data_IF_802711338826
#
_entry.id   IF_802711338826
#
_cell.length_a   1.000
_cell.length_b   1.000
_cell.length_c   1.000
_cell.angle_alpha   90.00
_cell.angle_beta   90.00
_cell.angle_gamma   90.00
#
_symmetry.space_group_name_H-M   'P 1'
#
loop_
_entity.id
_entity.type
_entity.pdbx_description
1 polymer ?
#
# COMPACT_ATOMS: atom_id res chain seq x y z
N UNK A 1 -3.54 -5.96 2.12
CA UNK A 1 -3.75 -5.06 1.05
C UNK A 1 -4.10 -5.42 -0.31
N UNK A 2 -3.11 -5.87 -1.08
CA UNK A 2 -2.82 -6.23 -2.35
C UNK A 2 -4.10 -7.00 -3.04
N UNK A 3 -4.55 -8.45 -2.41
CA UNK A 3 -5.61 -9.23 -2.42
C UNK A 3 -6.62 -8.76 -2.84
N UNK A 4 -7.36 -7.45 -1.95
CA UNK A 4 -8.82 -6.34 -2.52
C UNK A 4 -8.57 -5.60 -3.71
N UNK A 5 -7.47 -5.05 -3.76
CA UNK A 5 -6.59 -4.10 -5.13
C UNK A 5 -6.86 -5.22 -6.06
N UNK A 6 -6.45 -6.39 -5.86
CA UNK A 6 -5.78 -7.11 -7.10
C UNK A 6 -7.23 -7.99 -7.51
N UNK A 7 -8.29 -8.23 -7.15
CA UNK A 7 -9.62 -8.48 -7.21
C UNK A 7 -10.12 -7.28 -7.71
N UNK A 8 -10.74 -6.80 -7.24
CA UNK A 8 -11.42 -5.28 -7.96
C UNK A 8 -10.16 -5.27 -9.34
N UNK A 9 -9.31 -4.66 -9.36
CA UNK A 9 -8.76 -5.20 -10.98
C UNK A 9 -8.76 -5.82 -11.67
N UNK A 10 -9.02 -6.90 -11.67
CA UNK A 10 -9.68 -7.99 -12.31
C UNK A 10 -11.19 -8.22 -12.18
N UNK A 11 -11.71 -7.44 -11.68
CA UNK A 11 -13.47 -7.34 -11.51
C UNK A 11 -13.90 -8.64 -10.91
N UNK A 12 -13.17 -8.97 -9.94
CA UNK A 12 -13.71 -10.19 -8.88
C UNK A 12 -13.92 -9.81 -8.19
N UNK A 13 -15.96 -9.92 -7.05
CA UNK A 13 -16.25 -9.84 -6.05
C UNK A 13 -14.72 -10.23 -4.77
N UNK A 14 -15.17 -9.36 -3.99
CA UNK A 14 -13.79 -9.73 -2.88
C UNK A 14 -14.69 -11.38 -1.91
N UNK A 15 -14.07 -12.11 -1.74
CA UNK A 15 -14.38 -13.43 -0.82
C UNK A 15 -14.91 -12.79 0.33
N UNK A 16 -14.56 -11.72 1.07
CA UNK A 16 -14.90 -11.35 2.35
C UNK A 16 -15.22 -9.27 1.94
N UNK A 17 -16.12 -9.27 1.42
CA UNK A 17 -16.60 -7.70 1.32
C UNK A 17 -16.93 -7.38 2.72
N UNK A 18 -17.74 -8.29 3.78
CA UNK A 18 -18.05 -7.77 4.84
C UNK A 18 -17.18 -6.87 5.86
N UNK A 19 -15.80 -6.89 5.66
CA UNK A 19 -14.50 -6.47 5.86
C UNK A 19 -13.71 -5.66 5.39
N UNK A 20 -14.12 -4.78 4.24
CA UNK A 20 -14.12 -4.33 3.91
C UNK A 20 -14.33 -3.07 4.29
N UNK A 21 -13.70 -1.52 4.91
CA UNK A 21 -14.54 -1.12 5.24
C UNK A 21 -14.74 0.55 4.17
N UNK A 22 -13.57 0.27 2.94
CA UNK A 22 -14.19 1.19 2.40
C UNK A 22 -14.31 0.41 1.24
N UNK A 23 -14.79 1.30 -0.27
CA UNK A 23 -14.65 0.28 -1.73
C UNK A 23 -13.72 0.63 -1.65
N UNK A 24 -12.78 -0.02 -2.73
CA UNK A 24 -11.15 -0.15 -3.64
C UNK A 24 -12.23 1.18 -5.04
N UNK A 25 -11.41 1.97 -5.14
CA UNK A 25 -11.45 2.66 -6.10
C UNK A 25 -11.65 2.51 -7.94
N UNK A 26 -12.12 3.04 -8.26
CA UNK A 26 -12.27 2.95 -10.03
C UNK A 26 -11.03 2.47 -10.58
N UNK A 27 -9.94 3.81 -10.33
CA UNK A 27 -8.63 3.95 -10.66
C UNK A 27 -7.90 3.30 -9.50
N UNK A 28 -7.58 2.63 -8.92
CA UNK A 28 -7.09 2.18 -7.51
C UNK A 28 -5.87 2.20 -7.57
N UNK A 29 -5.70 2.99 -6.24
CA UNK A 29 -3.87 3.14 -6.21
C UNK A 29 -3.10 1.60 -5.88
N UNK A 30 -2.08 1.43 -6.42
CA UNK A 30 -1.29 0.54 -6.32
C UNK A 30 -0.96 -0.08 -4.86
N UNK A 31 -0.99 0.86 -4.25
CA UNK A 31 -0.16 0.93 -2.85
C UNK A 31 -1.71 1.08 -1.45
N UNK A 32 -2.71 1.52 -1.57
CA UNK A 32 -3.74 1.68 -0.41
C UNK A 32 -4.87 1.47 -1.30
N UNK A 33 -5.06 1.26 -2.64
CA UNK A 33 -6.50 1.03 -2.96
C UNK A 33 -7.41 2.48 -3.36
N UNK A 34 -6.97 3.41 -3.11
CA UNK A 34 -8.21 4.66 -3.20
C UNK A 34 -8.05 5.24 -4.76
N UNK A 35 -8.62 5.95 -4.80
CA UNK A 35 -8.26 6.88 -6.22
C UNK A 35 -7.94 7.92 -6.43
N UNK A 36 -7.55 8.79 -4.95
CA UNK A 36 -7.21 10.12 -5.12
C UNK A 36 -5.64 10.27 -4.91
N UNK A 37 -5.14 9.08 -5.18
CA UNK A 37 -3.73 8.59 -5.09
C UNK A 37 -2.76 9.02 -6.23
N UNK A 38 -1.90 10.22 -6.51
CA UNK A 38 -1.49 10.57 -7.71
C UNK A 38 0.11 10.39 -7.35
N UNK A 39 0.49 9.65 -8.84
CA UNK A 39 1.87 8.79 -8.88
C UNK A 39 2.43 9.17 -9.89
N UNK A 40 3.39 10.11 -9.92
CA UNK A 40 4.33 10.67 -10.90
C UNK A 40 5.34 10.03 -11.50
N UNK A 41 6.12 9.70 -12.25
CA UNK A 41 7.26 8.93 -12.95
C UNK A 41 7.88 10.27 -13.56
N UNK A 42 8.85 10.74 -12.59
CA UNK A 42 9.93 11.72 -13.06
C UNK A 42 11.35 11.23 -12.93
N UNK A 43 11.78 11.79 -14.35
CA UNK A 43 13.92 11.45 -14.13
C UNK A 43 14.22 12.56 -13.24
N UNK A 44 15.35 11.94 -12.61
CA UNK A 44 16.33 13.29 -12.03
C UNK A 44 17.05 13.50 -13.40
N UNK A 45 18.21 14.95 -13.13
CA UNK A 45 19.10 15.14 -13.99
C UNK A 45 20.07 14.29 -14.12
N UNK A 46 20.62 13.09 -13.58
CA UNK A 46 21.32 12.13 -13.30
C UNK A 46 20.62 11.01 -14.51
N UNK A 47 19.68 10.95 -14.39
CA UNK A 47 18.50 10.19 -15.45
C UNK A 47 18.24 8.88 -14.74
N UNK A 48 18.29 9.67 -13.01
CA UNK A 48 17.65 8.06 -12.40
C UNK A 48 15.78 8.24 -12.24
N UNK A 49 15.40 7.28 -12.00
CA UNK A 49 14.04 7.24 -12.42
C UNK A 49 13.31 7.85 -11.01
N UNK A 50 12.52 8.34 -10.24
CA UNK A 50 11.79 8.64 -9.08
C UNK A 50 10.52 8.35 -9.43
N UNK A 51 9.26 7.97 -8.29
CA UNK A 51 8.00 8.00 -8.37
C UNK A 51 7.46 8.70 -7.08
N UNK A 52 7.47 9.53 -7.10
CA UNK A 52 6.77 11.00 -6.39
C UNK A 52 5.38 10.17 -6.55
N UNK A 53 5.00 9.81 -4.74
CA UNK A 53 3.37 9.93 -4.93
C UNK A 53 2.84 10.51 -3.57
N UNK A 54 1.40 11.07 -3.53
CA UNK A 54 1.27 11.66 -2.37
C UNK A 54 0.31 10.60 -1.72
N UNK A 55 0.49 9.03 -1.67
CA UNK A 55 0.03 7.81 -1.28
C UNK A 55 0.92 7.51 -0.04
N UNK A 56 0.48 7.76 1.22
CA UNK A 56 1.31 7.51 2.56
C UNK A 56 1.80 5.88 2.84
N UNK A 57 1.48 5.01 1.83
CA UNK A 57 1.78 3.85 1.68
C UNK A 57 2.64 3.51 0.67
N UNK A 58 3.29 4.14 -0.26
CA UNK A 58 4.31 4.60 -0.63
C UNK A 58 5.88 3.90 0.23
N UNK A 59 6.35 3.19 -0.47
CA UNK A 59 7.80 2.94 0.49
C UNK A 59 8.79 4.05 1.04
N UNK A 60 8.84 5.24 0.46
CA UNK A 60 9.19 6.37 0.80
C UNK A 60 8.48 7.26 2.47
N UNK A 61 7.00 6.73 2.24
CA UNK A 61 5.94 7.61 2.78
C UNK A 61 5.89 6.12 4.26
N UNK A 62 6.16 5.16 3.95
CA UNK A 62 5.99 4.50 4.91
C UNK A 62 6.54 4.09 5.83
N UNK A 63 6.13 5.11 7.27
CA UNK A 63 6.99 4.79 8.12
C UNK A 63 6.76 3.33 9.21
N UNK A 64 7.11 2.24 8.87
CA UNK A 64 7.56 1.25 9.37
C UNK A 64 7.84 1.62 10.89
N UNK A 65 6.62 1.52 11.39
CA UNK A 65 6.58 1.12 13.11
C UNK A 65 7.77 0.22 13.90
N UNK A 66 8.29 0.98 14.49
CA UNK A 66 9.25 -0.17 15.33
C UNK A 66 8.38 -1.48 15.89
N UNK A 67 9.22 -2.54 15.02
CA UNK A 67 9.01 -3.62 15.51
C UNK A 67 7.89 -4.13 16.45
N UNK A 68 7.17 -4.63 16.58
CA UNK A 68 6.02 -4.74 17.90
C UNK A 68 6.66 -5.31 18.70
N UNK A 69 7.19 -6.35 18.29
CA UNK A 69 8.10 -6.97 19.47
C UNK A 69 9.99 -7.25 19.17
N UNK A 70 10.45 -5.79 18.73
CA UNK A 70 11.93 -6.18 18.97
C UNK A 70 12.78 -7.01 20.39
N UNK A 71 13.36 -7.61 20.37
CA UNK A 71 14.26 -8.23 21.82
C UNK A 71 15.24 -8.40 20.46
N UNK A 72 16.06 -8.73 21.62
CA UNK A 72 18.02 -9.37 21.37
C UNK A 72 17.41 -10.66 20.54
N UNK A 73 16.11 -11.87 20.95
CA UNK A 73 16.29 -12.89 20.75
C UNK A 73 15.30 -13.37 19.46
N UNK A 74 14.61 -12.32 18.87
CA UNK A 74 13.96 -12.35 18.00
C UNK A 74 14.06 -11.80 17.13
N UNK A 75 14.96 -12.61 15.65
CA UNK A 75 15.52 -12.16 14.59
C UNK A 75 14.61 -11.85 13.44
N UNK A 76 13.34 -11.88 13.09
CA UNK A 76 12.56 -11.34 12.48
C UNK A 76 12.01 -10.53 12.98
N UNK A 77 12.25 -8.68 12.37
CA UNK A 77 11.09 -7.73 12.95
C UNK A 77 10.17 -7.35 12.24
N UNK A 78 9.31 -8.32 11.54
CA UNK A 78 8.51 -7.78 10.89
C UNK A 78 7.00 -7.23 11.04
N UNK A 79 7.18 -5.38 10.70
CA UNK A 79 6.25 -5.05 10.74
C UNK A 79 4.98 -4.82 10.57
N UNK A 80 3.46 -5.44 11.07
CA UNK A 80 2.57 -5.57 10.23
C UNK A 80 2.16 -4.72 9.48
N UNK A 81 1.55 -4.81 8.47
CA UNK A 81 1.34 -3.16 7.10
C UNK A 81 -0.35 -3.77 7.11
N UNK A 82 -1.03 -2.46 8.51
CA UNK A 82 -2.35 -2.59 8.81
C UNK A 82 -3.44 -2.17 6.98
N UNK A 83 -4.26 -3.06 6.34
CA UNK A 83 -4.43 -2.12 5.46
C UNK A 83 -5.86 -1.61 5.68
N UNK A 84 -5.72 -0.33 5.24
CA UNK A 84 -6.93 0.65 5.87
C UNK A 84 -8.40 0.27 4.99
N UNK A 85 -8.33 -0.64 3.92
CA UNK A 85 -9.43 -0.65 3.42
C UNK A 85 -10.04 -2.13 4.46
N UNK A 86 -9.48 -2.43 5.36
CA UNK A 86 -9.79 -3.09 6.35
C UNK A 86 -9.92 -2.95 7.51
#
# INVERSE_FOLDING_TARGET
VGRHILQAMRDLDDPDPSRLKCKVGLEPCGFCGQDECITTLKFTKDGNPRLPTNCPYHYEGMHYTEPVNTSKKVKCTNTPIHCSLC
#
